data_IF_367502788509
#
_entry.id   IF_367502788509
#
_cell.length_a   1.000
_cell.length_b   1.000
_cell.length_c   1.000
_cell.angle_alpha   90.00
_cell.angle_beta   90.00
_cell.angle_gamma   90.00
#
_symmetry.space_group_name_H-M   'P 1'
#
loop_
_entity.id
_entity.type
_entity.pdbx_description
1 polymer ?
#
# COMPACT_ATOMS: atom_id res chain seq x y z
N UNK A 1 -18.93 12.11 66.85
CA UNK A 1 -18.31 13.16 66.54
C UNK A 1 -18.49 13.40 64.76
N UNK A 2 -19.42 13.51 63.97
CA UNK A 2 -20.25 14.88 63.96
C UNK A 2 -19.61 15.27 62.24
N UNK A 3 -20.50 15.18 61.75
CA UNK A 3 -21.16 16.46 61.06
C UNK A 3 -20.55 17.69 60.56
N UNK A 4 -21.08 18.06 59.16
CA UNK A 4 -21.87 18.26 58.29
C UNK A 4 -22.01 18.83 56.98
N UNK A 5 -21.91 17.99 55.80
CA UNK A 5 -23.11 19.03 54.71
C UNK A 5 -22.85 20.64 54.19
N UNK A 6 -23.41 20.85 53.06
CA UNK A 6 -23.97 21.76 52.34
C UNK A 6 -23.03 22.34 51.10
N UNK A 7 -23.57 21.89 49.59
CA UNK A 7 -24.78 21.54 49.28
C UNK A 7 -25.61 23.15 49.31
N UNK A 8 -24.72 24.29 47.72
CA UNK A 8 -26.07 25.06 46.84
C UNK A 8 -25.23 25.58 46.10
N UNK A 9 -25.25 25.66 44.37
CA UNK A 9 -25.88 26.10 43.55
C UNK A 9 -26.76 27.21 43.30
N UNK A 10 -26.28 27.52 41.68
CA UNK A 10 -26.72 28.17 41.02
C UNK A 10 -26.78 29.45 40.69
N UNK A 11 -26.25 30.76 40.23
CA UNK A 11 -26.77 31.90 39.19
C UNK A 11 -26.36 31.80 38.12
N UNK A 12 -27.55 31.34 37.05
CA UNK A 12 -27.60 31.60 35.46
C UNK A 12 -27.67 33.44 35.47
N UNK A 13 -27.89 34.18 34.73
CA UNK A 13 -28.65 34.81 33.71
C UNK A 13 -27.55 36.44 33.22
N UNK A 14 -27.79 36.49 32.05
CA UNK A 14 -27.74 37.82 31.36
C UNK A 14 -26.44 38.43 30.68
N UNK A 15 -26.01 38.59 29.57
CA UNK A 15 -26.22 39.79 28.77
C UNK A 15 -26.30 39.52 27.14
N UNK A 16 -27.36 39.13 26.70
CA UNK A 16 -27.27 39.20 25.21
C UNK A 16 -26.91 40.64 24.73
N UNK A 17 -26.53 41.13 22.83
CA UNK A 17 -26.30 42.46 22.58
C UNK A 17 -25.10 43.03 22.48
N UNK A 18 -24.41 43.32 21.13
CA UNK A 18 -24.81 43.25 19.88
C UNK A 18 -23.87 42.89 19.18
N UNK A 19 -24.29 42.22 17.90
CA UNK A 19 -24.17 42.47 16.44
C UNK A 19 -24.03 43.44 15.79
N UNK A 20 -22.59 43.54 15.29
CA UNK A 20 -22.79 44.32 14.20
C UNK A 20 -21.39 44.24 13.06
N UNK A 21 -21.03 43.83 12.27
CA UNK A 21 -20.83 44.80 10.76
C UNK A 21 -19.39 44.53 10.54
N UNK A 22 -18.80 43.17 9.81
CA UNK A 22 -18.14 43.65 8.37
C UNK A 22 -17.57 42.53 8.30
N UNK A 23 -18.73 41.64 6.85
CA UNK A 23 -18.54 40.70 5.79
C UNK A 23 -17.80 41.68 4.60
N UNK A 24 -17.16 41.49 4.03
CA UNK A 24 -17.05 41.79 2.90
C UNK A 24 -17.79 40.36 1.59
N UNK A 25 -18.47 41.33 1.37
CA UNK A 25 -19.02 40.95 -0.11
C UNK A 25 -17.66 40.45 -1.03
N UNK A 26 -18.04 39.17 -1.98
CA UNK A 26 -19.24 38.67 -2.78
C UNK A 26 -18.75 38.28 -3.98
N UNK A 27 -18.32 37.14 -4.29
CA UNK A 27 -17.97 36.29 -5.68
C UNK A 27 -19.00 35.58 -5.66
N UNK A 28 -20.31 36.36 -6.69
CA UNK A 28 -21.44 35.61 -7.04
C UNK A 28 -21.51 33.86 -7.78
N UNK A 29 -22.04 33.05 -7.40
CA UNK A 29 -22.35 32.10 -8.47
C UNK A 29 -23.09 32.05 -9.04
N UNK A 30 -22.53 32.02 -10.50
CA UNK A 30 -23.37 32.04 -11.54
C UNK A 30 -24.10 29.99 -11.88
N UNK A 31 -25.73 30.14 -11.60
CA UNK A 31 -25.94 28.92 -12.08
C UNK A 31 -26.85 29.68 -13.62
N UNK A 32 -26.18 28.82 -14.74
CA UNK A 32 -27.21 28.72 -15.71
C UNK A 32 -26.62 28.04 -16.78
N UNK A 33 -26.73 26.43 -16.97
CA UNK A 33 -26.29 25.59 -17.89
C UNK A 33 -26.35 24.34 -17.85
N UNK A 34 -27.71 23.93 -18.39
CA UNK A 34 -27.55 22.46 -19.07
C UNK A 34 -27.05 21.58 -19.59
N UNK A 35 -26.42 20.43 -19.33
CA UNK A 35 -25.43 19.55 -19.34
C UNK A 35 -25.29 19.49 -21.48
N UNK A 36 -24.27 19.12 -21.94
CA UNK A 36 -23.85 19.45 -23.60
C UNK A 36 -23.24 17.55 -23.18
N UNK A 37 -24.77 16.80 -23.97
CA UNK A 37 -24.26 15.45 -24.18
C UNK A 37 -23.37 15.36 -25.72
N UNK A 38 -22.30 14.14 -25.52
CA UNK A 38 -21.31 14.00 -26.71
C UNK A 38 -22.16 12.88 -27.35
N UNK A 39 -22.02 12.74 -28.28
CA UNK A 39 -22.66 11.71 -29.06
C UNK A 39 -22.17 10.23 -29.16
N UNK A 40 -23.57 9.54 -29.19
CA UNK A 40 -23.26 8.35 -29.14
C UNK A 40 -23.63 8.12 -30.65
N UNK A 41 -22.60 7.27 -31.50
CA UNK A 41 -22.91 6.68 -32.75
C UNK A 41 -24.07 5.47 -32.63
N UNK A 42 -25.40 5.15 -32.67
CA UNK A 42 -26.18 4.27 -33.19
C UNK A 42 -25.68 4.42 -34.53
N UNK A 43 -26.25 3.55 -35.59
CA UNK A 43 -26.33 1.72 -35.20
C UNK A 43 -26.76 1.51 -37.07
N UNK A 44 -26.34 0.06 -36.87
CA UNK A 44 -26.95 -0.69 -38.08
C UNK A 44 -26.81 -1.64 -37.69
N UNK A 45 -28.06 -2.23 -37.12
CA UNK A 45 -28.46 -3.65 -37.46
C UNK A 45 -29.47 -3.61 -38.18
N UNK A 46 -29.66 -5.08 -39.24
CA UNK A 46 -30.86 -4.95 -39.61
C UNK A 46 -31.07 -6.60 -40.10
N UNK A 47 -32.25 -6.94 -40.17
CA UNK A 47 -32.65 -8.42 -39.49
C UNK A 47 -32.85 -8.91 -41.06
N UNK A 48 -33.33 -10.34 -41.45
CA UNK A 48 -34.20 -11.11 -41.99
C UNK A 48 -34.26 -12.77 -41.48
N UNK A 49 -35.70 -12.38 -41.06
CA UNK A 49 -36.90 -13.79 -40.93
C UNK A 49 -37.14 -14.16 -42.04
N UNK A 50 -37.28 -15.25 -42.38
CA UNK A 50 -38.54 -16.19 -42.24
C UNK A 50 -38.58 -17.78 -43.38
N UNK A 51 -39.07 -18.69 -42.40
CA UNK A 51 -39.90 -19.75 -43.01
C UNK A 51 -39.51 -20.60 -43.61
N UNK A 52 -40.38 -22.02 -42.94
CA UNK A 52 -40.34 -23.61 -43.01
C UNK A 52 -40.66 -24.07 -44.27
N UNK A 53 -41.06 -25.64 -44.29
CA UNK A 53 -41.12 -26.65 -44.78
C UNK A 53 -40.45 -26.97 -46.49
N UNK A 54 -40.15 -28.63 -46.22
CA UNK A 54 -40.77 -29.39 -45.69
C UNK A 54 -40.31 -30.90 -46.19
N UNK A 55 -40.34 -32.20 -45.97
CA UNK A 55 -40.56 -33.43 -46.60
C UNK A 55 -39.18 -33.81 -47.20
N UNK A 56 -38.95 -35.42 -47.20
CA UNK A 56 -39.44 -36.49 -46.87
C UNK A 56 -38.58 -37.53 -46.69
N UNK A 57 -39.00 -38.96 -45.83
CA UNK A 57 -38.59 -39.82 -46.10
C UNK A 57 -36.92 -40.42 -46.81
N UNK A 58 -36.52 -41.58 -45.99
CA UNK A 58 -36.74 -42.86 -45.27
C UNK A 58 -36.03 -43.75 -44.63
N UNK A 59 -36.13 -44.70 -44.92
CA UNK A 59 -34.85 -45.95 -43.75
C UNK A 59 -34.26 -46.30 -45.08
N UNK A 60 -33.36 -46.93 -43.84
CA UNK A 60 -32.85 -48.37 -43.94
C UNK A 60 -31.01 -48.81 -43.27
N UNK A 61 -31.60 -50.15 -42.55
CA UNK A 61 -30.68 -51.28 -42.21
C UNK A 61 -29.18 -51.75 -42.59
N UNK A 62 -28.35 -51.82 -41.80
CA UNK A 62 -27.87 -52.55 -41.15
C UNK A 62 -26.64 -53.46 -42.07
N UNK A 63 -25.56 -54.04 -41.34
CA UNK A 63 -25.23 -54.99 -41.18
C UNK A 63 -23.34 -54.52 -40.92
N UNK A 64 -23.09 -55.19 -40.07
CA UNK A 64 -21.15 -55.25 -39.77
C UNK A 64 -21.26 -56.87 -40.49
N UNK A 65 -19.74 -56.80 -40.78
CA UNK A 65 -19.09 -58.45 -41.05
C UNK A 65 -17.29 -57.58 -40.67
N UNK A 66 -16.96 -58.90 -39.82
CA UNK A 66 -15.86 -58.67 -39.56
C UNK A 66 -15.10 -59.77 -39.83
N UNK A 67 -13.95 -59.68 -40.40
CA UNK A 67 -12.89 -60.86 -40.61
C UNK A 67 -11.14 -60.42 -40.01
N UNK A 68 -10.66 -60.44 -39.07
CA UNK A 68 -9.14 -61.41 -38.58
C UNK A 68 -8.44 -61.42 -39.83
N UNK A 69 -6.89 -61.02 -39.67
CA UNK A 69 -5.53 -61.08 -39.43
C UNK A 69 -4.17 -61.09 -39.23
N UNK A 70 -3.88 -61.24 -38.51
CA UNK A 70 -1.79 -61.03 -38.00
C UNK A 70 -1.02 -60.61 -38.94
N UNK A 71 0.13 -60.71 -38.34
CA UNK A 71 1.22 -59.29 -38.91
C UNK A 71 2.66 -60.20 -39.16
N UNK A 72 3.34 -59.45 -40.15
CA UNK A 72 4.54 -59.74 -40.28
C UNK A 72 5.21 -58.79 -41.01
N UNK A 73 6.10 -57.82 -40.56
CA UNK A 73 7.76 -57.12 -40.96
C UNK A 73 7.75 -56.19 -42.41
N UNK A 74 8.45 -55.33 -42.17
CA UNK A 74 9.24 -54.57 -43.56
C UNK A 74 8.69 -53.45 -43.68
N UNK A 75 9.62 -52.48 -44.06
CA UNK A 75 11.24 -51.41 -43.66
C UNK A 75 11.14 -50.25 -44.60
N UNK A 76 11.53 -49.53 -44.21
CA UNK A 76 11.75 -48.17 -45.22
C UNK A 76 11.43 -48.20 -46.66
N UNK A 77 10.81 -46.99 -46.31
CA UNK A 77 10.73 -46.10 -47.55
C UNK A 77 9.81 -44.15 -47.17
N UNK A 78 10.55 -43.45 -47.51
CA UNK A 78 10.28 -42.19 -47.85
C UNK A 78 9.27 -41.82 -49.01
N UNK A 79 8.26 -41.53 -48.73
CA UNK A 79 7.54 -41.00 -49.85
C UNK A 79 7.15 -39.34 -49.24
N UNK A 80 7.37 -38.48 -50.35
CA UNK A 80 6.64 -36.54 -50.15
C UNK A 80 5.65 -36.71 -49.89
N UNK A 81 5.36 -35.66 -48.78
CA UNK A 81 3.67 -35.63 -48.58
C UNK A 81 3.20 -34.33 -49.16
N UNK A 82 2.69 -34.76 -50.03
CA UNK A 82 1.62 -34.01 -50.88
C UNK A 82 0.05 -35.01 -51.14
N UNK A 83 -0.77 -35.11 -50.63
CA UNK A 83 -1.85 -36.23 -50.60
C UNK A 83 -2.37 -37.32 -50.04
N UNK A 84 -2.51 -37.03 -48.44
CA UNK A 84 -3.49 -37.93 -47.93
C UNK A 84 -4.31 -37.44 -46.99
N UNK A 85 -5.14 -37.00 -47.36
CA UNK A 85 -6.55 -36.72 -46.57
C UNK A 85 -7.90 -37.58 -46.83
N UNK A 86 -8.16 -37.82 -45.72
CA UNK A 86 -9.48 -38.50 -45.38
C UNK A 86 -9.71 -39.48 -44.43
N UNK A 87 -9.46 -39.91 -43.45
CA UNK A 87 -9.76 -41.48 -43.22
C UNK A 87 -8.92 -41.81 -41.58
N UNK A 88 -8.77 -40.78 -40.36
CA UNK A 88 -7.90 -40.78 -39.66
C UNK A 88 -9.27 -40.30 -38.93
N UNK A 89 -9.54 -41.85 -38.20
CA UNK A 89 -10.60 -41.95 -36.27
C UNK A 89 -9.35 -40.47 -35.69
N UNK A 90 -10.08 -39.36 -35.82
CA UNK A 90 -9.74 -38.43 -34.67
C UNK A 90 -10.51 -39.76 -33.46
N UNK A 91 -9.11 -40.24 -32.67
CA UNK A 91 -9.27 -40.56 -31.46
C UNK A 91 -8.41 -39.01 -30.66
N UNK A 92 -9.47 -38.45 -30.39
CA UNK A 92 -8.72 -37.47 -29.71
C UNK A 92 -8.11 -38.40 -28.26
N UNK A 93 -6.85 -38.82 -28.72
CA UNK A 93 -6.19 -39.06 -27.44
C UNK A 93 -5.92 -37.41 -26.43
N UNK A 94 -7.18 -37.32 -26.17
CA UNK A 94 -6.67 -36.38 -24.97
C UNK A 94 -5.41 -37.25 -23.91
N UNK A 95 -4.26 -37.09 -23.86
CA UNK A 95 -3.57 -37.25 -23.27
C UNK A 95 -3.55 -36.44 -21.84
N UNK A 96 -4.16 -37.73 -20.84
CA UNK A 96 -4.36 -37.10 -19.87
C UNK A 96 -3.89 -37.35 -18.77
N UNK A 97 -1.95 -36.81 -18.88
CA UNK A 97 -0.50 -36.99 -18.31
C UNK A 97 -1.07 -36.41 -16.95
N UNK A 98 -1.72 -36.89 -16.20
CA UNK A 98 -1.81 -35.73 -15.00
C UNK A 98 -0.31 -36.20 -14.16
N UNK A 99 -0.07 -35.13 -13.45
CA UNK A 99 1.50 -34.25 -13.22
C UNK A 99 1.18 -34.24 -11.90
N UNK A 100 2.57 -35.61 -10.92
CA UNK A 100 3.07 -35.88 -10.03
C UNK A 100 3.97 -34.67 -9.32
N UNK A 101 2.86 -34.31 -8.31
CA UNK A 101 3.38 -33.22 -6.87
C UNK A 101 3.55 -34.10 -5.25
N UNK A 102 4.22 -33.17 -5.11
CA UNK A 102 4.84 -33.76 -3.35
C UNK A 102 3.99 -32.58 -2.86
N UNK A 103 3.19 -33.35 -1.67
CA UNK A 103 3.14 -31.84 -0.77
C UNK A 103 3.26 -32.40 0.75
N UNK A 104 2.83 -31.84 1.82
CA UNK A 104 3.62 -32.24 3.28
C UNK A 104 2.03 -32.31 4.29
N UNK A 105 1.35 -33.25 5.06
CA UNK A 105 0.92 -33.32 5.86
C UNK A 105 0.86 -32.51 6.84
N UNK A 106 0.25 -32.47 7.56
CA UNK A 106 -0.10 -31.41 8.99
C UNK A 106 0.68 -32.00 10.55
N UNK A 107 0.84 -33.54 10.35
CA UNK A 107 1.22 -34.53 11.78
C UNK A 107 2.26 -35.03 11.14
N UNK A 108 2.98 -34.95 9.92
CA UNK A 108 4.33 -36.03 9.27
C UNK A 108 5.29 -34.67 8.36
N UNK A 109 6.39 -35.25 8.89
CA UNK A 109 7.21 -34.31 7.99
C UNK A 109 7.75 -35.41 6.75
N UNK A 110 6.78 -36.66 6.64
CA UNK A 110 6.78 -37.30 4.90
C UNK A 110 5.93 -37.28 3.77
N UNK A 111 6.77 -36.69 3.01
CA UNK A 111 6.00 -36.48 1.17
C UNK A 111 5.04 -37.10 1.19
N UNK A 112 3.84 -37.01 0.92
CA UNK A 112 2.57 -37.37 0.02
C UNK A 112 2.96 -37.21 -0.97
N UNK A 113 2.54 -38.27 -1.87
CA UNK A 113 2.08 -38.16 -3.69
C UNK A 113 0.99 -38.41 -4.21
N UNK A 114 0.41 -36.85 -4.78
CA UNK A 114 -0.55 -36.76 -5.52
C UNK A 114 -0.31 -36.20 -7.56
N UNK A 115 -1.59 -36.79 -7.60
CA UNK A 115 -1.62 -36.45 -9.17
C UNK A 115 -2.61 -35.27 -9.43
N UNK A 116 -1.76 -34.32 -9.85
CA UNK A 116 -2.68 -33.26 -10.39
C UNK A 116 -2.65 -33.07 -12.48
N UNK A 117 -4.73 -33.01 -12.23
CA UNK A 117 -5.03 -32.65 -13.80
C UNK A 117 -4.54 -31.54 -14.64
N UNK A 118 -4.14 -31.48 -15.88
CA UNK A 118 -4.05 -30.27 -16.33
C UNK A 118 -4.28 -28.77 -16.38
N UNK A 119 -5.68 -29.15 -15.85
CA UNK A 119 -6.31 -28.15 -15.05
C UNK A 119 -5.86 -27.25 -13.74
N UNK A 120 -4.71 -28.20 -13.06
CA UNK A 120 -4.32 -27.80 -11.96
C UNK A 120 -5.30 -28.45 -10.53
N UNK A 121 -6.29 -29.15 -10.95
CA UNK A 121 -6.80 -29.94 -9.71
C UNK A 121 -6.33 -31.28 -9.76
N UNK A 122 -6.78 -32.17 -8.34
CA UNK A 122 -6.42 -33.14 -7.75
C UNK A 122 -7.14 -33.79 -9.04
N UNK A 123 -6.48 -35.08 -9.63
CA UNK A 123 -6.78 -36.23 -9.93
C UNK A 123 -6.91 -37.39 -9.01
N UNK A 124 -8.29 -37.69 -8.23
CA UNK A 124 -8.52 -38.37 -7.77
C UNK A 124 -7.92 -40.11 -8.34
N UNK A 125 -8.80 -40.62 -9.20
CA UNK A 125 -8.46 -41.88 -9.95
C UNK A 125 -7.34 -42.25 -10.20
N UNK A 126 -6.71 -41.31 -11.01
CA UNK A 126 -5.11 -41.40 -11.24
C UNK A 126 -4.18 -41.44 -9.50
N UNK A 127 -4.67 -40.77 -8.47
CA UNK A 127 -3.99 -40.70 -7.35
C UNK A 127 -4.17 -42.13 -6.78
N UNK A 128 -5.70 -42.70 -6.60
CA UNK A 128 -6.25 -43.90 -6.09
C UNK A 128 -5.04 -44.80 -6.47
N UNK A 129 -5.55 -45.07 -7.93
CA UNK A 129 -4.31 -45.97 -8.46
C UNK A 129 -2.69 -46.45 -8.33
N UNK A 130 -1.99 -45.07 -8.02
CA UNK A 130 -0.33 -45.27 -8.04
C UNK A 130 -0.37 -45.05 -7.00
N UNK A 131 -1.44 -44.15 -5.89
CA UNK A 131 -0.58 -43.66 -4.66
C UNK A 131 -1.91 -43.87 -3.31
N UNK A 132 -2.74 -45.35 -3.05
CA UNK A 132 -3.81 -45.59 -2.81
C UNK A 132 -3.76 -44.81 -1.04
N UNK A 133 -2.74 -45.28 -0.28
CA UNK A 133 -2.20 -44.68 1.01
C UNK A 133 -2.34 -42.85 0.73
N UNK A 134 -2.71 -42.36 0.07
CA UNK A 134 -2.30 -41.11 -0.09
C UNK A 134 -4.48 -40.66 -0.08
N UNK A 135 -5.08 -41.76 -1.10
CA UNK A 135 -6.10 -41.58 -1.31
C UNK A 135 -6.88 -41.61 0.74
N UNK A 136 -6.70 -42.54 0.78
CA UNK A 136 -7.05 -43.01 2.09
C UNK A 136 -7.06 -42.46 3.16
N UNK A 137 -5.58 -41.88 3.40
CA UNK A 137 -5.52 -41.51 4.57
C UNK A 137 -5.43 -39.37 4.63
N UNK A 138 -5.41 -39.33 3.55
CA UNK A 138 -4.86 -37.75 3.33
C UNK A 138 -5.84 -36.95 2.67
N UNK A 139 -6.46 -37.17 1.72
CA UNK A 139 -7.62 -36.67 0.84
C UNK A 139 -8.88 -37.18 0.91
N UNK A 140 -9.99 -36.37 1.26
CA UNK A 140 -11.23 -36.65 1.11
C UNK A 140 -12.00 -36.45 -0.30
N UNK A 141 -13.02 -36.61 -0.90
CA UNK A 141 -13.88 -36.79 -1.91
C UNK A 141 -14.09 -35.15 -2.68
N UNK A 142 -13.23 -34.12 -2.34
CA UNK A 142 -13.65 -32.86 -2.71
C UNK A 142 -12.39 -32.27 -1.78
N UNK A 143 -11.79 -31.35 -2.70
CA UNK A 143 -10.19 -30.94 -2.63
C UNK A 143 -10.26 -29.17 -2.73
N UNK A 144 -9.55 -28.10 -2.91
CA UNK A 144 -9.17 -26.94 -3.29
C UNK A 144 -8.32 -27.11 -3.60
N UNK A 145 -6.59 -26.47 -4.47
CA UNK A 145 -5.75 -25.79 -3.91
C UNK A 145 -6.01 -24.24 -4.27
N UNK A 146 -5.66 -23.56 -3.38
CA UNK A 146 -5.39 -22.48 -2.82
C UNK A 146 -4.11 -21.77 -2.94
N UNK A 147 -3.57 -20.98 -3.63
CA UNK A 147 -2.57 -19.75 -3.68
C UNK A 147 -2.07 -19.00 -2.36
N UNK A 148 -0.99 -18.92 -1.25
CA UNK A 148 -0.95 -18.14 -0.04
C UNK A 148 0.08 -17.37 -0.51
N UNK A 149 0.00 -16.93 -1.89
CA UNK A 149 1.50 -15.87 -2.36
C UNK A 149 2.60 -16.85 -2.61
N UNK A 150 2.17 -17.39 -3.38
CA UNK A 150 3.84 -18.31 -3.94
C UNK A 150 3.73 -19.95 -2.91
N UNK A 151 2.56 -20.06 -2.21
CA UNK A 151 3.01 -21.86 -1.80
C UNK A 151 0.96 -21.56 -2.08
N UNK A 152 1.59 -22.80 -2.73
CA UNK A 152 0.11 -23.75 -2.81
C UNK A 152 -0.54 -24.81 -1.64
N UNK A 153 -1.17 -24.44 -0.80
CA UNK A 153 -2.42 -25.07 -0.02
C UNK A 153 -3.18 -26.01 -0.66
N UNK A 154 -3.52 -27.07 -0.48
CA UNK A 154 -4.32 -28.01 -0.57
C UNK A 154 -5.82 -28.38 0.83
N UNK A 155 -6.92 -27.25 0.58
CA UNK A 155 -7.81 -27.95 1.33
C UNK A 155 -8.77 -28.61 0.84
N UNK A 156 -9.11 -29.98 1.80
CA UNK A 156 -9.26 -30.72 1.68
C UNK A 156 -11.12 -31.07 2.54
N UNK A 157 -11.94 -31.17 2.34
CA UNK A 157 -12.92 -31.38 3.37
C UNK A 157 -12.82 -32.36 4.27
N UNK A 158 -13.28 -32.41 5.52
CA UNK A 158 -13.24 -32.67 6.11
C UNK A 158 -12.11 -33.13 6.96
N UNK A 159 -10.44 -33.13 6.11
CA UNK A 159 -9.55 -33.54 6.50
C UNK A 159 -8.28 -32.11 6.91
N UNK A 160 -7.11 -32.45 7.53
CA UNK A 160 -6.29 -31.49 7.50
C UNK A 160 -5.71 -30.82 5.85
N UNK A 161 -5.24 -29.34 5.91
CA UNK A 161 -5.14 -29.08 4.46
C UNK A 161 -3.18 -29.88 4.21
N UNK A 162 -2.90 -29.97 3.20
CA UNK A 162 -2.02 -30.18 2.54
C UNK A 162 -1.39 -29.10 1.82
N UNK A 163 0.36 -29.23 2.54
CA UNK A 163 1.33 -28.02 2.51
C UNK A 163 2.02 -28.34 1.04
N UNK A 164 2.59 -27.24 0.23
CA UNK A 164 3.46 -27.30 -0.86
C UNK A 164 5.28 -27.60 -0.70
N UNK A 165 5.06 -26.93 0.77
CA UNK A 165 6.45 -26.58 1.77
C UNK A 165 6.49 -27.11 2.82
N UNK A 166 7.56 -28.14 3.15
CA UNK A 166 7.65 -28.73 4.88
C UNK A 166 7.80 -27.65 5.60
N UNK A 167 8.81 -26.43 5.66
CA UNK A 167 8.60 -25.52 6.15
C UNK A 167 7.45 -24.43 6.27
N UNK A 168 6.56 -24.70 5.44
CA UNK A 168 5.64 -23.99 5.81
C UNK A 168 5.08 -22.87 6.84
N UNK A 169 5.15 -21.54 6.95
CA UNK A 169 4.57 -20.76 8.43
C UNK A 169 2.83 -21.06 8.33
N UNK A 170 2.21 -21.59 7.65
CA UNK A 170 0.95 -22.00 7.42
C UNK A 170 0.72 -23.26 8.36
N UNK A 171 1.62 -24.61 7.58
CA UNK A 171 1.54 -25.20 8.15
C UNK A 171 1.97 -25.24 9.90
N UNK A 172 3.15 -24.68 10.18
CA UNK A 172 3.52 -24.61 11.36
C UNK A 172 2.44 -23.87 12.18
N UNK A 173 1.72 -23.32 11.84
CA UNK A 173 1.04 -22.24 12.72
C UNK A 173 -0.48 -23.48 13.18
N UNK A 174 -0.82 -24.21 11.96
CA UNK A 174 -1.82 -24.81 12.49
C UNK A 174 -1.59 -26.31 13.74
N UNK A 175 -0.48 -26.51 13.82
CA UNK A 175 0.42 -27.34 15.27
C UNK A 175 0.17 -26.39 16.63
N UNK A 176 -0.06 -25.24 16.59
CA UNK A 176 -0.29 -24.05 17.84
C UNK A 176 -1.98 -24.00 17.63
N UNK A 177 -3.20 -24.50 17.98
CA UNK A 177 -4.27 -24.23 17.89
C UNK A 177 -4.79 -23.99 19.24
N UNK A 178 -5.48 -22.60 19.28
CA UNK A 178 -5.99 -21.93 20.59
C UNK A 178 -7.68 -22.05 20.67
N UNK A 179 -7.96 -21.59 21.79
CA UNK A 179 -9.42 -22.20 21.77
C UNK A 179 -10.10 -20.31 21.81
N UNK A 180 -11.69 -20.17 21.42
CA UNK A 180 -11.98 -18.91 21.24
C UNK A 180 -11.91 -18.13 19.84
N UNK A 181 -12.12 -16.67 20.26
CA UNK A 181 -12.05 -16.03 19.20
C UNK A 181 -10.57 -15.05 19.32
N UNK A 182 -9.96 -14.99 18.09
CA UNK A 182 -8.84 -14.19 17.52
C UNK A 182 -8.58 -13.15 18.36
N UNK A 183 -7.35 -12.57 18.82
CA UNK A 183 -7.46 -10.91 19.38
C UNK A 183 -7.37 -9.81 18.41
N UNK A 184 -7.60 -10.22 16.86
CA UNK A 184 -7.52 -9.28 16.25
C UNK A 184 -8.40 -9.52 14.97
N UNK A 185 -8.87 -8.08 14.73
CA UNK A 185 -9.97 -8.32 13.73
C UNK A 185 -9.29 -9.01 12.31
N UNK A 186 -9.96 -9.79 11.55
CA UNK A 186 -9.55 -10.45 10.35
C UNK A 186 -10.91 -10.27 9.25
N UNK A 187 -10.41 -10.57 7.93
CA UNK A 187 -11.00 -10.01 7.23
C UNK A 187 -11.46 -11.44 6.75
N UNK A 188 -12.93 -11.43 6.78
CA UNK A 188 -13.66 -13.12 6.27
C UNK A 188 -13.69 -12.82 4.66
N UNK A 189 -13.82 -11.67 4.26
CA UNK A 189 -14.36 -11.46 2.22
C UNK A 189 -13.11 -11.32 2.01
N UNK A 190 -11.96 -11.75 2.57
CA UNK A 190 -10.40 -12.11 2.10
C UNK A 190 -10.16 -13.50 2.42
N UNK A 191 -10.85 -14.28 2.65
CA UNK A 191 -10.76 -15.60 3.53
C UNK A 191 -10.40 -16.51 2.57
N UNK A 192 -9.53 -17.31 2.31
CA UNK A 192 -8.85 -18.80 1.93
C UNK A 192 -9.26 -20.01 2.40
N UNK A 193 -10.01 -20.55 1.71
CA UNK A 193 -11.11 -21.55 2.01
C UNK A 193 -11.58 -22.77 0.71
N UNK A 194 -11.90 -24.06 0.76
CA UNK A 194 -12.58 -24.77 0.27
C UNK A 194 -14.32 -24.07 -0.17
N UNK A 195 -14.46 -24.13 -1.14
CA UNK A 195 -16.16 -23.99 -1.97
C UNK A 195 -17.25 -24.33 -0.71
N UNK A 196 -17.00 -25.66 -0.65
CA UNK A 196 -17.79 -26.09 0.74
C UNK A 196 -17.81 -25.66 1.88
N UNK A 197 -16.77 -24.51 2.55
CA UNK A 197 -16.74 -24.50 4.15
C UNK A 197 -17.51 -23.30 3.61
N UNK A 198 -18.80 -23.30 5.20
CA UNK A 198 -19.22 -21.81 5.54
C UNK A 198 -18.70 -21.08 6.33
N UNK A 199 -18.77 -19.52 6.50
CA UNK A 199 -18.00 -18.80 7.01
C UNK A 199 -19.19 -18.37 8.61
N UNK A 200 -20.25 -19.36 8.94
CA UNK A 200 -21.06 -19.33 9.94
C UNK A 200 -20.48 -19.09 11.96
N UNK A 201 -19.46 -19.78 11.79
CA UNK A 201 -19.24 -20.43 13.35
C UNK A 201 -17.50 -20.94 13.36
N UNK A 202 -16.87 -20.53 14.09
CA UNK A 202 -15.63 -21.41 14.40
C UNK A 202 -15.43 -21.24 15.92
N UNK A 203 -14.69 -22.39 16.40
CA UNK A 203 -14.39 -22.75 17.91
C UNK A 203 -13.10 -22.04 18.66
N UNK A 204 -11.86 -22.74 17.03
CA UNK A 204 -10.51 -22.65 17.27
C UNK A 204 -10.05 -22.24 16.58
N UNK A 205 -8.80 -21.66 16.33
CA UNK A 205 -7.80 -20.77 15.63
C UNK A 205 -6.41 -21.32 15.86
N UNK A 206 -5.58 -21.01 14.94
CA UNK A 206 -4.22 -20.71 14.84
C UNK A 206 -3.72 -19.35 14.35
N UNK A 207 -2.55 -18.85 14.89
CA UNK A 207 -1.82 -17.58 14.76
C UNK A 207 -1.34 -17.95 13.47
N UNK A 208 -0.95 -17.33 12.18
CA UNK A 208 -0.54 -17.29 11.42
C UNK A 208 0.37 -16.40 11.48
N UNK A 209 1.92 -16.41 11.59
CA UNK A 209 3.07 -15.09 11.41
C UNK A 209 4.09 -15.59 10.43
N UNK A 210 4.38 -14.49 10.34
CA UNK A 210 5.96 -14.02 9.25
C UNK A 210 6.90 -14.66 9.76
N UNK A 211 7.92 -14.42 8.82
CA UNK A 211 9.26 -14.86 9.49
C UNK A 211 10.03 -13.97 10.41
N UNK A 212 9.53 -13.09 10.78
CA UNK A 212 9.20 -11.89 11.99
C UNK A 212 8.83 -11.78 12.99
N UNK A 213 8.00 -13.13 13.07
CA UNK A 213 6.88 -13.58 13.88
C UNK A 213 5.87 -12.51 14.15
N UNK A 214 5.68 -11.75 13.60
CA UNK A 214 4.43 -10.65 12.93
C UNK A 214 3.08 -11.81 12.63
N UNK A 215 2.07 -11.25 13.14
CA UNK A 215 0.86 -11.79 12.71
C UNK A 215 0.30 -11.05 11.50
N UNK A 216 0.20 -11.90 10.68
CA UNK A 216 -0.42 -12.14 9.65
C UNK A 216 -1.68 -12.68 9.25
N UNK A 217 -2.19 -13.43 10.22
CA UNK A 217 -3.61 -14.08 9.50
C UNK A 217 -4.00 -15.02 10.37
N UNK A 218 -4.96 -15.63 10.69
CA UNK A 218 -5.39 -16.48 11.49
C UNK A 218 -5.91 -18.31 10.29
N UNK A 219 -5.76 -19.18 10.74
CA UNK A 219 -6.56 -20.29 10.59
C UNK A 219 -7.45 -19.94 11.41
N UNK A 220 -9.10 -20.39 10.95
CA UNK A 220 -10.01 -20.49 11.54
C UNK A 220 -10.66 -21.83 11.70
N UNK A 221 -10.99 -22.59 12.43
CA UNK A 221 -11.49 -24.06 12.51
C UNK A 221 -12.84 -23.70 12.83
N UNK A 222 -13.51 -24.84 12.23
CA UNK A 222 -14.99 -25.32 12.48
C UNK A 222 -14.78 -26.33 13.93
N UNK A 223 -15.79 -26.91 13.67
CA UNK A 223 -15.64 -28.18 15.49
C UNK A 223 -15.03 -29.06 14.03
N UNK A 224 -14.85 -30.22 15.56
CA UNK A 224 -14.46 -31.44 15.47
C UNK A 224 -15.72 -32.45 13.93
N UNK A 225 -17.17 -32.01 14.03
CA UNK A 225 -18.06 -32.70 13.41
C UNK A 225 -17.72 -32.47 11.39
N UNK A 226 -17.08 -31.31 11.53
CA UNK A 226 -16.52 -30.62 10.18
C UNK A 226 -15.41 -30.54 9.63
N UNK A 227 -14.35 -30.44 10.42
CA UNK A 227 -13.34 -30.23 10.29
C UNK A 227 -12.89 -29.27 9.33
N UNK A 228 -13.34 -28.18 9.44
CA UNK A 228 -12.75 -27.37 8.08
C UNK A 228 -12.18 -26.13 8.16
N UNK A 229 -11.17 -25.86 7.81
CA UNK A 229 -10.20 -24.59 7.74
C UNK A 229 -10.33 -23.74 6.83
N UNK A 230 -10.21 -22.16 7.53
CA UNK A 230 -10.63 -20.79 6.61
C UNK A 230 -9.82 -20.28 7.35
N UNK A 231 -8.48 -19.79 6.05
CA UNK A 231 -7.96 -19.03 6.02
C UNK A 231 -8.11 -17.61 6.23
N UNK A 232 -8.06 -16.72 7.11
CA UNK A 232 -8.99 -15.09 6.79
C UNK A 232 -6.76 -14.37 7.34
N UNK A 233 -6.80 -13.17 6.21
CA UNK A 233 -5.65 -12.28 6.78
C UNK A 233 -6.48 -11.66 8.09
N UNK A 234 -5.46 -11.16 8.27
CA UNK A 234 -5.51 -9.82 9.73
C UNK A 234 -6.13 -8.51 9.26
N UNK A 235 -7.07 -7.64 9.99
CA UNK A 235 -7.13 -6.28 9.77
C UNK A 235 -6.02 -5.54 9.84
N UNK A 236 -5.21 -5.00 8.71
CA UNK A 236 -4.00 -4.43 9.24
C UNK A 236 -4.59 -2.61 9.12
N UNK A 237 -3.17 -1.96 9.63
CA UNK A 237 -2.94 -0.82 9.32
C UNK A 237 -2.66 -0.45 7.62
N UNK A 238 -1.53 -1.02 7.23
CA UNK A 238 -0.96 -1.80 5.73
C UNK A 238 -1.01 -3.10 4.95
N UNK A 239 -0.72 -3.21 3.79
CA UNK A 239 -0.67 -4.35 3.41
C UNK A 239 0.39 -4.30 2.24
N UNK A 240 1.16 -4.95 1.79
CA UNK A 240 1.79 -5.60 0.66
C UNK A 240 1.55 -6.37 -0.20
N UNK A 241 0.59 -6.15 -1.38
CA UNK A 241 0.34 -7.03 -2.32
C UNK A 241 -1.17 -7.59 -1.26
N UNK A 242 -1.48 -9.08 -1.24
CA UNK A 242 -2.65 -9.56 -0.51
C UNK A 242 -1.87 -9.23 1.21
N UNK A 243 -0.54 -9.69 1.61
CA UNK A 243 -0.42 -9.51 2.73
C UNK A 243 -0.57 -8.77 3.30
N UNK A 244 -1.28 -8.52 4.65
CA UNK A 244 -2.08 -7.43 5.68
C UNK A 244 -0.99 -7.16 6.73
N UNK A 245 -1.15 -6.46 7.44
CA UNK A 245 -0.17 -6.42 8.66
C UNK A 245 -0.83 -5.15 9.10
N UNK A 246 -0.52 -5.90 10.84
CA UNK A 246 -0.99 -4.80 12.01
C UNK A 246 -0.60 -3.71 12.53
N UNK A 247 0.41 -3.55 12.17
CA UNK A 247 0.95 -1.95 11.78
C UNK A 247 1.94 -1.51 10.38
N UNK A 248 1.72 -0.17 10.44
CA UNK A 248 2.67 0.03 9.32
C UNK A 248 4.27 -0.14 9.09
N UNK A 249 4.76 -0.11 10.62
CA UNK A 249 5.89 -0.48 10.97
C UNK A 249 6.69 -2.26 10.91
N UNK A 250 5.44 -3.00 11.30
CA UNK A 250 5.75 -4.04 10.42
C UNK A 250 5.35 -4.60 9.08
N UNK A 251 4.50 -3.72 8.64
CA UNK A 251 4.81 -3.84 6.73
C UNK A 251 6.37 -3.08 6.34
N UNK A 252 6.63 -2.04 6.70
CA UNK A 252 7.48 -1.65 6.68
C UNK A 252 8.99 -2.41 7.03
N UNK A 253 9.36 -2.95 8.26
CA UNK A 253 9.91 -3.45 8.60
C UNK A 253 9.90 -5.62 7.54
N UNK A 254 8.79 -5.48 7.19
CA UNK A 254 9.05 -6.84 5.99
C UNK A 254 9.07 -6.64 4.87
N UNK A 255 8.87 -5.24 4.34
CA UNK A 255 9.11 -5.33 2.98
C UNK A 255 10.46 -5.70 2.36
N UNK A 256 10.82 -5.92 1.06
CA UNK A 256 11.80 -6.02 0.26
C UNK A 256 12.20 -4.75 -0.08
N UNK A 257 13.40 -4.33 -0.29
CA UNK A 257 13.83 -3.28 -1.35
C UNK A 257 12.82 -2.78 -2.53
N UNK A 258 12.20 -1.93 -2.98
CA UNK A 258 11.09 -1.33 -4.25
C UNK A 258 9.44 -2.04 -3.99
N UNK A 259 9.25 -2.51 -2.85
CA UNK A 259 8.45 -2.52 -2.07
C UNK A 259 7.22 -1.20 -1.82
N UNK A 260 6.01 -1.93 -3.21
CA UNK A 260 4.87 -0.47 -2.31
C UNK A 260 3.62 -1.29 -1.30
N UNK A 261 3.98 -0.29 -0.11
CA UNK A 261 2.80 -0.29 1.07
C UNK A 261 1.87 0.35 1.42
N UNK A 262 0.56 0.01 1.14
CA UNK A 262 -0.74 0.43 0.80
C UNK A 262 -1.19 0.45 1.81
N UNK A 263 -1.92 1.35 2.81
CA UNK A 263 -2.40 1.78 3.77
C UNK A 263 -4.02 1.59 3.44
N UNK A 264 -4.38 1.04 5.01
CA UNK A 264 -6.36 0.08 4.84
C UNK A 264 -6.73 1.06 5.35
N UNK A 265 -6.42 2.15 6.35
CA UNK A 265 -7.28 2.47 7.25
C UNK A 265 -6.00 3.73 7.78
N UNK A 266 -6.46 4.87 8.48
CA UNK A 266 -5.49 5.74 9.04
C UNK A 266 -5.23 4.87 10.24
N UNK A 267 -3.76 5.58 10.52
CA UNK A 267 -2.89 5.44 11.26
C UNK A 267 -2.59 5.90 12.49
N UNK A 268 -2.61 5.65 13.86
CA UNK A 268 -2.47 6.69 14.96
C UNK A 268 -0.97 5.92 15.35
N UNK A 269 0.15 6.78 15.14
CA UNK A 269 1.32 6.40 15.81
C UNK A 269 1.81 6.89 16.97
N UNK A 270 2.23 5.96 18.28
CA UNK A 270 2.88 7.04 19.60
C UNK A 270 4.13 6.63 19.19
N UNK A 271 5.08 6.31 18.59
CA UNK A 271 6.39 5.87 17.75
C UNK A 271 6.85 6.52 16.42
N UNK A 272 8.10 6.82 16.49
CA UNK A 272 8.40 7.61 15.03
C UNK A 272 8.72 5.99 13.95
N UNK A 273 7.84 6.29 12.77
CA UNK A 273 8.05 5.91 11.79
C UNK A 273 9.26 5.67 11.23
N UNK A 274 9.89 4.12 11.29
CA UNK A 274 11.42 4.63 10.80
C UNK A 274 11.72 3.22 9.58
N UNK A 275 12.02 4.38 8.24
CA UNK A 275 12.41 3.71 6.87
C UNK A 275 13.83 3.62 6.84
N UNK A 276 14.46 2.17 6.54
CA UNK A 276 15.32 1.79 6.12
C UNK A 276 15.75 1.39 5.33
N UNK A 277 14.87 0.96 4.36
CA UNK A 277 15.46 0.50 2.85
C UNK A 277 14.55 0.97 1.77
N UNK A 278 14.79 0.92 0.77
CA UNK A 278 14.39 1.77 -0.51
C UNK A 278 12.29 1.16 -0.46
N UNK A 279 11.40 1.74 -0.53
CA UNK A 279 9.93 1.48 -0.58
C UNK A 279 8.96 2.89 -0.73
N UNK A 280 7.97 2.40 -1.76
CA UNK A 280 6.58 3.38 -1.73
C UNK A 280 6.25 3.19 -0.40
N UNK A 281 5.17 4.08 0.31
CA UNK A 281 3.86 4.47 0.68
C UNK A 281 3.17 4.89 0.46
N UNK A 282 2.00 3.89 0.51
CA UNK A 282 1.12 4.72 -0.18
C UNK A 282 0.24 5.18 0.38
N UNK A 283 -0.55 6.07 0.79
CA UNK A 283 -1.34 6.24 1.97
C UNK A 283 -2.71 6.00 1.35
N UNK A 284 -2.99 5.86 -0.10
CA UNK A 284 -4.81 5.81 -0.06
C UNK A 284 -5.99 6.86 0.00
N UNK A 285 -5.15 7.77 0.16
CA UNK A 285 -5.87 9.20 0.89
C UNK A 285 -5.92 8.80 2.24
N UNK A 286 -5.15 7.93 3.47
CA UNK A 286 -5.67 8.01 4.50
C UNK A 286 -4.51 8.57 5.34
N UNK A 287 -4.38 8.80 6.39
CA UNK A 287 -4.47 9.70 7.49
C UNK A 287 -3.17 8.82 8.42
N UNK A 288 -1.55 9.42 8.51
CA UNK A 288 -0.99 9.22 9.51
C UNK A 288 -0.91 10.24 10.80
N UNK A 289 -1.56 9.94 12.15
CA UNK A 289 -1.69 10.71 13.36
C UNK A 289 -0.79 10.56 13.89
N UNK A 290 0.34 11.46 14.31
CA UNK A 290 1.74 10.96 15.00
C UNK A 290 1.02 11.61 16.29
N UNK A 291 1.44 11.28 17.67
CA UNK A 291 1.79 11.61 18.52
C UNK A 291 3.71 11.60 19.26
N UNK A 292 4.34 11.36 18.27
CA UNK A 292 5.48 11.27 18.00
C UNK A 292 6.41 12.47 17.92
N UNK A 293 7.40 13.34 18.33
CA UNK A 293 8.02 14.44 17.99
C UNK A 293 8.31 14.74 16.35
N UNK A 294 8.72 13.04 15.60
CA UNK A 294 9.20 13.03 14.44
C UNK A 294 7.35 12.23 14.00
N UNK A 295 7.15 12.58 12.41
CA UNK A 295 6.35 11.07 11.76
C UNK A 295 7.08 10.32 11.61
N UNK A 296 7.73 10.08 10.74
CA UNK A 296 9.00 9.79 9.60
C UNK A 296 10.62 10.13 9.53
N UNK A 297 11.18 8.92 9.84
CA UNK A 297 12.78 8.96 9.94
C UNK A 297 12.70 8.20 8.38
N UNK A 298 13.55 9.05 7.83
CA UNK A 298 14.93 7.83 6.59
C UNK A 298 16.21 7.68 7.16
N UNK A 299 16.47 6.55 7.88
CA UNK A 299 17.18 6.32 8.28
C UNK A 299 18.42 5.35 7.80
N UNK A 300 18.81 5.45 6.45
CA UNK A 300 19.69 4.88 5.97
C UNK A 300 20.47 5.39 4.81
N UNK A 301 21.70 4.91 4.30
CA UNK A 301 21.92 5.46 2.58
C UNK A 301 21.91 4.72 1.75
N UNK A 302 21.72 5.91 0.71
CA UNK A 302 21.79 4.80 -0.55
C UNK A 302 20.03 4.72 -0.84
N UNK A 303 18.64 5.21 -0.22
CA UNK A 303 17.72 4.43 -0.19
C UNK A 303 16.97 5.55 -0.89
N UNK A 304 15.79 4.54 -1.66
CA UNK A 304 14.68 6.06 -2.47
C UNK A 304 13.69 5.29 -1.73
N UNK A 305 12.66 6.78 -1.11
CA UNK A 305 11.53 6.05 -0.43
C UNK A 305 10.91 7.29 -1.56
N UNK A 306 9.08 6.57 -1.27
CA UNK A 306 8.55 7.48 -1.90
C UNK A 306 7.37 7.63 -1.19
N UNK A 307 6.41 8.68 -0.80
CA UNK A 307 5.35 8.82 0.01
C UNK A 307 4.48 9.38 -0.68
N UNK A 308 3.58 8.82 -0.96
CA UNK A 308 2.00 9.17 -2.00
C UNK A 308 0.83 9.21 -1.11
N UNK A 309 -0.24 10.43 -1.65
CA UNK A 309 -1.58 9.80 -1.01
C UNK A 309 -1.96 10.12 0.36
N UNK A 310 -0.83 10.80 1.19
CA UNK A 310 -0.93 10.51 2.50
C UNK A 310 -1.18 12.13 3.65
N UNK A 311 -1.89 12.06 4.25
CA UNK A 311 -2.08 12.97 5.43
C UNK A 311 -1.28 13.04 6.18
N UNK A 312 0.06 13.33 6.65
CA UNK A 312 0.70 13.31 7.87
C UNK A 312 0.45 14.67 8.83
N UNK A 313 -0.36 14.22 9.94
CA UNK A 313 -0.27 15.31 10.95
C UNK A 313 0.01 15.17 12.77
N UNK A 314 -0.26 15.86 13.29
CA UNK A 314 -0.30 15.43 15.04
C UNK A 314 -1.65 16.36 15.49
N UNK A 315 -2.50 15.20 16.17
CA UNK A 315 -4.01 15.84 16.94
C UNK A 315 -3.30 15.81 18.26
N UNK A 316 -2.29 15.81 19.12
CA UNK A 316 -1.56 16.21 20.08
C UNK A 316 -0.63 17.92 19.79
N UNK A 317 -0.38 18.12 18.14
CA UNK A 317 0.32 19.20 18.34
C UNK A 317 2.16 18.99 18.82
N UNK A 318 2.28 17.91 19.14
CA UNK A 318 3.60 17.61 19.63
C UNK A 318 4.63 17.51 18.63
N UNK A 319 3.91 16.85 17.29
CA UNK A 319 5.30 16.48 15.81
C UNK A 319 5.80 17.84 15.30
N UNK A 320 6.89 17.61 15.90
CA UNK A 320 8.17 19.33 15.55
C UNK A 320 8.31 18.84 13.99
N UNK A 321 8.32 17.69 13.21
CA UNK A 321 8.67 17.16 11.66
C UNK A 321 7.48 16.28 11.20
N UNK A 322 7.08 16.21 10.31
CA UNK A 322 6.43 15.44 9.74
C UNK A 322 7.17 14.05 9.10
N UNK A 323 8.30 14.48 8.19
CA UNK A 323 9.80 13.66 7.41
C UNK A 323 10.52 14.22 7.89
N UNK A 324 11.56 13.62 8.29
CA UNK A 324 12.80 13.64 8.93
C UNK A 324 14.43 12.90 7.77
N UNK A 325 15.16 13.92 7.63
CA UNK A 325 15.97 12.60 6.56
C UNK A 325 17.23 12.73 7.20
N UNK A 326 17.77 11.26 7.85
CA UNK A 326 18.60 11.53 9.18
C UNK A 326 19.66 11.60 8.36
N UNK A 327 21.28 11.96 9.02
CA UNK A 327 22.70 11.57 8.72
C UNK A 327 23.15 10.30 7.95
N UNK A 328 22.67 10.76 6.61
CA UNK A 328 23.08 9.67 5.73
C UNK A 328 23.14 10.35 4.14
N UNK A 329 23.49 9.16 3.35
CA UNK A 329 23.91 10.08 2.37
C UNK A 329 23.34 9.72 1.12
N UNK A 330 23.41 9.91 -0.23
CA UNK A 330 22.35 9.71 -1.08
C UNK A 330 20.52 9.22 -1.12
N UNK A 331 20.16 9.78 -0.51
CA UNK A 331 18.62 9.84 -0.33
C UNK A 331 18.04 10.30 -1.72
N UNK A 332 17.07 9.54 -2.06
CA UNK A 332 16.21 9.60 -2.69
C UNK A 332 14.65 10.22 -1.78
N UNK A 333 14.06 10.88 -2.06
CA UNK A 333 12.88 11.25 -1.16
C UNK A 333 11.78 11.91 -1.96
N UNK A 334 10.96 11.06 -2.60
CA UNK A 334 9.56 11.60 -3.36
C UNK A 334 7.94 11.74 -2.40
N UNK A 335 7.85 12.82 -2.67
CA UNK A 335 6.60 13.33 -2.01
C UNK A 335 5.75 14.03 -2.93
N UNK A 336 4.28 12.20 -3.06
CA UNK A 336 3.47 13.42 -4.20
C UNK A 336 2.19 13.40 -3.85
N UNK A 337 1.04 14.19 -4.04
CA UNK A 337 0.11 14.46 -3.59
C UNK A 337 -0.61 14.10 -1.60
N UNK A 338 0.67 14.87 -1.20
CA UNK A 338 0.10 14.62 0.32
C UNK A 338 -0.09 15.97 0.78
N UNK A 339 -0.38 15.97 2.27
CA UNK A 339 -0.90 16.81 3.16
C UNK A 339 0.18 17.30 4.38
N UNK A 340 1.32 17.62 4.28
CA UNK A 340 1.84 17.72 5.37
C UNK A 340 1.65 18.84 6.44
N UNK A 341 1.47 18.76 8.16
CA UNK A 341 1.72 19.35 9.14
C UNK A 341 2.26 19.17 9.79
N UNK A 342 3.53 20.00 10.62
CA UNK A 342 3.87 19.80 11.70
C UNK A 342 4.39 21.65 12.48
N UNK A 343 4.55 21.28 13.59
CA UNK A 343 4.69 22.42 14.62
C UNK A 343 5.97 22.96 14.16
N UNK A 344 7.24 22.47 13.87
CA UNK A 344 8.64 23.00 13.07
C UNK A 344 8.89 23.37 11.92
N UNK A 345 9.48 22.21 11.68
CA UNK A 345 10.14 22.03 10.57
C UNK A 345 9.50 20.69 9.64
N UNK A 346 8.59 21.16 9.12
CA UNK A 346 7.98 20.00 8.54
C UNK A 346 8.73 18.69 7.67
N UNK A 347 9.25 18.89 6.81
CA UNK A 347 10.45 18.47 5.86
C UNK A 347 11.90 18.93 6.44
N UNK A 348 12.26 18.07 7.08
CA UNK A 348 13.31 18.67 7.59
C UNK A 348 14.53 17.45 7.34
N UNK A 349 15.66 18.14 6.29
CA UNK A 349 16.93 17.58 6.39
C UNK A 349 17.76 17.87 7.30
N UNK A 350 18.39 16.93 7.89
CA UNK A 350 19.56 17.40 9.30
C UNK A 350 21.09 17.78 8.81
N UNK A 351 21.37 18.44 9.74
CA UNK A 351 22.97 18.48 9.62
C UNK A 351 23.72 17.22 9.41
N UNK A 352 24.87 16.88 8.48
CA UNK A 352 25.16 15.53 8.28
C UNK A 352 24.64 14.70 6.51
N UNK A 353 23.48 14.89 6.82
CA UNK A 353 22.92 14.12 5.69
C UNK A 353 23.87 14.88 4.02
N UNK A 354 23.73 14.22 3.40
CA UNK A 354 24.34 14.68 1.83
C UNK A 354 23.92 14.30 0.81
N UNK A 355 24.16 14.89 0.22
CA UNK A 355 23.37 14.49 -1.71
C UNK A 355 22.00 14.23 -1.72
N UNK A 356 21.05 14.84 -1.28
CA UNK A 356 19.37 14.63 -0.92
C UNK A 356 19.23 14.61 -1.88
N UNK A 357 18.36 14.18 -2.85
CA UNK A 357 17.18 14.02 -4.05
C UNK A 357 16.03 14.41 -3.24
N UNK A 358 15.37 15.26 -3.51
CA UNK A 358 14.15 15.02 -2.85
C UNK A 358 13.33 16.41 -4.03
N UNK A 359 12.16 15.14 -4.33
CA UNK A 359 10.56 16.07 -5.20
C UNK A 359 9.50 15.65 -4.57
N UNK A 360 9.15 17.07 -4.76
CA UNK A 360 7.54 17.02 -4.05
C UNK A 360 6.72 18.01 -5.38
N UNK A 361 6.12 16.93 -4.94
CA UNK A 361 4.42 17.53 -6.34
C UNK A 361 3.67 17.43 -5.98
N UNK A 362 3.02 17.99 -6.31
CA UNK A 362 0.59 18.44 -5.73
C UNK A 362 0.82 17.99 -4.53
N UNK A 363 1.63 18.34 -3.56
CA UNK A 363 1.56 18.47 -2.20
C UNK A 363 1.69 19.31 -1.43
N UNK A 364 0.47 19.68 -0.32
CA UNK A 364 0.64 20.65 0.45
C UNK A 364 1.47 20.37 1.56
N UNK A 365 2.56 21.55 2.24
CA UNK A 365 3.32 21.48 3.35
C UNK A 365 3.17 22.65 4.31
N UNK A 366 3.31 22.09 5.53
CA UNK A 366 2.74 23.37 6.34
C UNK A 366 3.67 23.47 8.04
N UNK A 367 4.16 24.47 8.23
CA UNK A 367 4.95 24.66 9.57
C UNK A 367 5.88 25.70 10.03
N UNK A 368 5.94 25.58 10.74
CA UNK A 368 7.70 27.12 11.10
C UNK A 368 8.36 27.51 9.90
N UNK A 369 8.45 26.07 9.45
CA UNK A 369 9.21 26.03 8.08
C UNK A 369 8.22 24.58 7.50
N UNK A 370 7.88 25.24 6.20
CA UNK A 370 7.29 24.16 5.10
C UNK A 370 8.62 22.89 5.13
N UNK A 371 9.95 24.00 4.81
CA UNK A 371 11.27 22.79 4.13
C UNK A 371 12.76 23.55 4.87
N UNK A 372 13.12 22.66 5.54
CA UNK A 372 14.40 22.97 6.18
C UNK A 372 15.30 22.10 5.77
N UNK A 373 16.24 22.63 5.01
CA UNK A 373 17.52 22.11 4.33
C UNK A 373 18.89 22.30 5.34
N UNK A 374 19.05 21.36 5.96
CA UNK A 374 20.47 21.66 6.61
C UNK A 374 21.65 20.70 6.26
N UNK A 375 21.54 19.66 5.40
CA UNK A 375 22.13 19.22 4.81
C UNK A 375 23.29 19.82 4.16
N UNK A 376 24.09 18.71 3.42
CA UNK A 376 25.16 19.19 2.27
C UNK A 376 25.50 18.65 1.04
N UNK A 377 24.75 19.56 -0.30
CA UNK A 377 24.43 19.06 -1.72
C UNK A 377 23.25 18.49 -1.77
N UNK A 378 22.87 18.71 -3.01
CA UNK A 378 21.63 17.95 -2.94
C UNK A 378 20.74 18.63 -4.13
N UNK A 379 20.07 18.00 -4.57
CA UNK A 379 18.52 18.58 -5.50
C UNK A 379 17.46 18.40 -5.30
N UNK A 380 17.09 19.59 -5.13
CA UNK A 380 15.32 19.53 -4.68
C UNK A 380 14.49 20.38 -5.62
N UNK A 381 13.36 19.73 -6.65
CA UNK A 381 12.38 19.87 -7.20
C UNK A 381 11.18 20.01 -6.37
N UNK A 382 10.09 21.09 -6.34
CA UNK A 382 9.40 21.43 -6.10
C UNK A 382 8.97 22.07 -7.01
N UNK A 383 7.28 21.10 -7.27
CA UNK A 383 6.01 21.31 -8.54
C UNK A 383 4.62 21.26 -8.13
N UNK A 384 3.84 22.21 -8.24
CA UNK A 384 2.56 22.12 -8.31
C UNK A 384 2.15 21.86 -7.13
N UNK A 385 2.91 22.67 -6.10
CA UNK A 385 3.01 22.41 -4.31
C UNK A 385 2.40 23.91 -3.54
N UNK A 386 1.87 23.80 -2.79
CA UNK A 386 2.09 25.19 -1.89
C UNK A 386 2.84 24.86 -0.60
N UNK A 387 3.64 25.34 0.44
CA UNK A 387 4.24 25.80 1.05
C UNK A 387 3.84 26.51 2.08
N UNK A 388 3.57 26.65 3.25
CA UNK A 388 3.05 27.54 4.02
C UNK A 388 3.88 27.20 5.52
N UNK A 389 4.80 28.83 5.33
CA UNK A 389 5.37 29.00 6.65
C UNK A 389 4.48 29.62 7.48
N UNK A 390 4.09 29.68 9.18
CA UNK A 390 3.36 30.07 10.09
C UNK A 390 4.20 30.10 11.29
N UNK A 391 4.59 31.88 11.48
CA UNK A 391 5.34 31.94 12.65
C UNK A 391 5.05 32.26 13.81
N UNK A 392 4.51 31.48 14.98
CA UNK A 392 3.55 31.03 15.71
C UNK A 392 4.55 31.33 17.04
N UNK A 393 6.00 31.25 16.61
CA UNK A 393 6.66 31.39 18.25
C UNK A 393 6.66 32.69 19.12
N UNK A 394 6.74 32.51 20.64
CA UNK A 394 6.70 33.82 21.19
C UNK A 394 7.74 34.87 20.73
N UNK A 395 7.50 35.92 20.43
CA UNK A 395 8.40 36.89 19.98
C UNK A 395 9.76 37.34 20.99
N UNK A 396 10.92 37.66 20.03
CA UNK A 396 11.94 37.51 20.35
C UNK A 396 12.44 38.45 20.06
N UNK A 397 13.03 39.69 20.67
CA UNK A 397 13.41 41.02 20.21
C UNK A 397 15.02 40.98 19.50
N UNK A 398 16.17 39.50 19.86
CA UNK A 398 16.99 39.85 19.11
C UNK A 398 16.70 38.87 17.45
N UNK A 399 15.72 38.75 17.43
CA UNK A 399 15.47 37.86 16.02
C UNK A 399 15.44 36.11 16.10
N UNK A 400 15.21 35.73 17.16
CA UNK A 400 15.81 34.53 17.00
C UNK A 400 14.70 33.59 16.95
N UNK A 401 13.47 34.19 16.70
CA UNK A 401 12.25 32.82 16.43
C UNK A 401 12.31 34.13 15.14
N UNK A 402 12.43 34.63 13.85
CA UNK A 402 12.23 35.06 12.83
C UNK A 402 12.83 33.69 11.84
N UNK A 403 12.33 33.71 10.97
CA UNK A 403 12.31 32.02 10.19
C UNK A 403 12.15 32.53 8.49
N UNK A 404 12.39 31.42 7.98
CA UNK A 404 11.63 30.94 6.43
C UNK A 404 10.34 30.12 6.35
N UNK A 405 9.88 30.08 5.05
CA UNK A 405 8.90 29.36 4.68
C UNK A 405 9.97 28.39 4.23
N UNK A 406 10.87 28.42 3.44
CA UNK A 406 11.99 27.48 2.57
C UNK A 406 12.80 28.18 3.27
N UNK A 407 13.94 26.91 4.17
CA UNK A 407 15.06 26.97 4.60
C UNK A 407 16.43 26.66 4.30
N UNK A 408 17.28 27.40 3.62
CA UNK A 408 18.62 26.91 3.76
C UNK A 408 19.44 27.25 4.81
N UNK A 409 19.87 26.48 5.55
CA UNK A 409 20.13 26.34 7.11
C UNK A 409 21.56 26.98 7.23
N UNK A 410 21.76 27.69 8.08
CA UNK A 410 23.29 28.06 8.36
C UNK A 410 23.29 28.01 9.89
N UNK A 411 22.71 27.57 10.81
CA UNK A 411 23.31 26.99 11.91
C UNK A 411 24.40 26.19 12.21
N UNK A 412 25.80 26.85 12.34
CA UNK A 412 27.34 26.62 12.24
C UNK A 412 27.28 25.89 13.54
N UNK A 413 26.53 25.15 14.48
CA UNK A 413 26.77 24.32 15.46
C UNK A 413 27.53 23.00 14.94
N UNK A 414 28.65 22.85 15.45
CA UNK A 414 29.56 21.95 14.93
C UNK A 414 30.46 22.07 13.72
N UNK A 415 30.44 23.24 12.65
CA UNK A 415 30.96 23.89 11.73
C UNK A 415 30.04 22.94 10.91
N UNK A 416 28.99 22.64 10.77
CA UNK A 416 27.97 21.80 9.92
C UNK A 416 26.57 23.39 9.35
N UNK A 417 26.86 23.26 7.84
CA UNK A 417 25.60 23.77 7.58
C UNK A 417 25.25 23.44 5.86
N UNK A 418 24.57 24.18 5.80
CA UNK A 418 24.05 24.15 4.32
C UNK A 418 24.29 24.66 3.26
N UNK A 419 25.35 23.75 2.19
CA UNK A 419 25.97 23.87 1.23
C UNK A 419 25.73 23.68 -0.42
N UNK A 420 25.83 23.74 -1.22
CA UNK A 420 25.66 23.34 -2.67
C UNK A 420 24.62 22.52 -2.85
N UNK A 421 22.84 23.15 -2.04
CA UNK A 421 22.00 22.89 -2.78
C UNK A 421 21.58 23.73 -4.05
N UNK A 422 21.11 22.65 -5.12
CA UNK A 422 20.43 23.22 -6.07
C UNK A 422 19.06 22.84 -6.19
N UNK A 423 17.93 23.66 -5.84
CA UNK A 423 16.74 24.09 -5.63
C UNK A 423 15.73 24.58 -6.65
N UNK A 424 14.75 24.30 -7.47
CA UNK A 424 13.89 24.30 -8.43
C UNK A 424 12.52 24.55 -7.89
N UNK A 425 11.57 25.63 -7.82
CA UNK A 425 10.48 25.81 -7.26
C UNK A 425 9.42 25.72 -9.07
N UNK A 426 8.48 25.15 -9.50
CA UNK A 426 7.77 25.02 -10.73
C UNK A 426 6.63 25.17 -10.43
N UNK A 427 5.73 26.48 -10.75
CA UNK A 427 4.52 26.44 -10.34
C UNK A 427 4.02 26.00 -9.17
N UNK A 428 4.70 26.59 -8.23
CA UNK A 428 4.79 26.68 -6.88
C UNK A 428 3.87 27.70 -6.22
N UNK A 429 3.13 27.56 -5.02
CA UNK A 429 3.26 28.48 -4.47
C UNK A 429 3.76 28.91 -2.79
N UNK A 430 4.24 29.43 -2.49
CA UNK A 430 4.77 29.87 -1.22
C UNK A 430 4.11 31.10 -0.56
N UNK A 431 3.40 30.53 0.70
CA UNK A 431 2.67 31.46 1.65
C UNK A 431 3.56 31.46 3.06
N UNK A 432 3.54 32.87 3.12
CA UNK A 432 4.56 33.17 4.83
C UNK A 432 3.62 33.90 4.93
N UNK A 433 3.53 33.53 6.60
CA UNK A 433 2.39 34.39 7.76
C UNK A 433 2.99 34.06 8.77
N UNK A 434 2.53 35.36 9.44
CA UNK A 434 3.44 35.59 11.17
C UNK A 434 2.06 35.85 11.58
N UNK A 435 2.24 35.21 13.11
CA UNK A 435 0.71 34.78 14.02
C UNK A 435 0.97 35.79 14.91
N UNK A 436 2.46 35.69 15.23
CA UNK A 436 2.92 36.92 16.46
C UNK A 436 3.50 38.05 16.09
N UNK A 437 3.23 39.16 16.70
CA UNK A 437 3.52 40.47 16.09
C UNK A 437 5.06 40.51 16.63
N UNK A 438 5.86 41.17 15.62
CA UNK A 438 7.18 41.84 15.75
C UNK A 438 7.91 40.40 15.09
N UNK A 439 7.14 39.27 14.80
CA UNK A 439 8.09 37.91 14.66
C UNK A 439 8.46 38.39 12.98
N UNK A 440 8.92 37.80 12.31
CA UNK A 440 9.12 37.44 10.77
C UNK A 440 9.46 36.34 10.13
N UNK A 441 8.58 36.15 9.13
CA UNK A 441 8.54 34.95 8.25
C UNK A 441 8.99 35.36 6.49
N UNK A 442 10.19 35.16 6.00
CA UNK A 442 10.64 35.12 5.14
C UNK A 442 9.89 33.95 3.99
N UNK A 443 9.49 34.36 2.75
CA UNK A 443 9.16 33.49 1.99
C UNK A 443 10.62 32.34 1.68
N UNK A 444 11.80 32.76 1.16
CA UNK A 444 13.06 31.50 1.20
C UNK A 444 14.04 32.74 2.34
N UNK A 445 14.95 31.78 2.82
CA UNK A 445 15.69 32.03 3.78
C UNK A 445 16.86 31.37 3.59
N UNK A 446 18.29 32.34 2.74
CA UNK A 446 19.08 31.80 3.17
C UNK A 446 19.99 32.17 4.41
N UNK A 447 19.93 31.12 5.50
CA UNK A 447 20.54 31.37 7.01
C UNK A 447 21.85 31.91 6.69
N UNK A 448 22.55 32.54 8.01
CA UNK A 448 23.84 32.61 7.44
C UNK A 448 24.67 31.28 8.61
N UNK A 449 25.65 30.41 8.21
CA UNK A 449 26.75 30.99 6.90
C UNK A 449 26.30 29.90 6.04
N UNK A 450 25.03 29.63 5.40
CA UNK A 450 24.87 28.91 4.46
C UNK A 450 25.69 29.07 3.14
N UNK A 451 26.15 28.15 2.32
CA UNK A 451 27.16 28.83 0.83
C UNK A 451 26.74 27.95 -0.19
N UNK A 452 26.62 29.20 -1.38
CA UNK A 452 26.87 28.42 -2.49
C UNK A 452 25.90 27.76 -2.85
N UNK A 453 24.86 27.67 -2.42
CA UNK A 453 23.35 26.96 -2.77
C UNK A 453 22.70 27.90 -3.45
N UNK A 454 21.93 27.57 -4.65
CA UNK A 454 21.18 28.17 -5.98
C UNK A 454 19.14 27.72 -5.97
N UNK A 455 18.55 29.06 -5.34
CA UNK A 455 17.45 29.06 -6.04
C UNK A 455 16.42 29.54 -6.96
N UNK A 456 16.04 28.66 -7.98
CA UNK A 456 15.54 28.70 -9.03
C UNK A 456 14.24 29.13 -9.07
N UNK A 457 13.45 30.54 -9.13
CA UNK A 457 11.89 29.95 -9.02
C UNK A 457 11.28 30.79 -10.40
N UNK A 458 10.24 29.41 -11.22
CA UNK A 458 9.82 29.87 -12.23
C UNK A 458 8.53 30.79 -12.11
N UNK A 459 8.67 31.42 -13.59
CA UNK A 459 7.95 32.74 -13.83
C UNK A 459 6.19 31.99 -13.21
N UNK A 460 5.99 30.62 -13.05
CA UNK A 460 4.61 30.65 -13.00
C UNK A 460 4.25 30.45 -11.55
N UNK A 461 5.67 30.25 -10.99
CA UNK A 461 5.41 30.15 -9.18
C UNK A 461 4.70 31.62 -8.53
N UNK A 462 4.43 31.85 -7.18
CA UNK A 462 3.71 32.55 -6.37
C UNK A 462 4.10 32.78 -5.04
N UNK A 463 4.76 33.80 -4.82
CA UNK A 463 5.54 34.59 -3.73
C UNK A 463 4.73 35.33 -2.89
N UNK A 464 4.03 34.28 -1.89
CA UNK A 464 2.98 35.37 -1.04
C UNK A 464 3.29 35.71 0.49
N UNK A 465 3.61 36.66 0.87
CA UNK A 465 4.36 37.07 2.39
C UNK A 465 3.63 38.14 3.04
N UNK A 466 3.51 37.92 4.06
CA UNK A 466 2.95 38.98 4.96
C UNK A 466 4.08 39.74 5.56
N UNK A 467 3.62 41.27 5.44
CA UNK A 467 4.74 42.19 6.01
C UNK A 467 6.06 42.34 6.09
N UNK A 468 6.97 41.27 5.32
CA UNK A 468 8.16 40.49 5.57
C UNK A 468 8.89 40.34 4.04
N UNK A 469 10.46 40.51 4.17
CA UNK A 469 11.06 40.17 2.68
C UNK A 469 11.06 38.65 2.04
N UNK A 470 11.22 39.24 0.80
CA UNK A 470 11.19 38.16 -0.28
C UNK A 470 12.14 37.10 -0.10
N UNK A 471 13.20 37.49 0.13
CA UNK A 471 14.68 36.95 0.59
C UNK A 471 15.33 37.28 1.93
N UNK A 472 15.85 35.99 2.63
CA UNK A 472 16.93 37.23 3.90
C UNK A 472 18.13 36.44 3.59
N UNK A 473 19.38 36.94 2.81
CA UNK A 473 20.49 36.64 2.57
C UNK A 473 21.39 36.50 3.89
N UNK A 474 22.19 35.28 4.07
CA UNK A 474 23.38 35.10 4.96
C UNK A 474 24.04 33.88 4.27
N UNK A 475 25.54 34.29 4.50
CA UNK A 475 26.52 33.31 4.14
C UNK A 475 27.28 33.74 2.61
N UNK A 476 27.98 33.21 2.56
CA UNK A 476 28.81 33.51 1.11
C UNK A 476 27.79 32.49 -0.67
N UNK A 477 28.57 33.40 -1.77
CA UNK A 477 27.54 33.02 -2.37
C UNK A 477 26.44 32.15 -3.13
N UNK A 478 25.18 32.22 -2.01
CA UNK A 478 24.05 32.11 -2.01
C UNK A 478 23.15 32.80 -3.39
N UNK A 479 22.64 32.19 -4.27
CA UNK A 479 21.98 33.02 -5.45
C UNK A 479 20.41 32.75 -5.71
N UNK A 480 19.80 33.54 -5.00
CA UNK A 480 18.41 33.70 -6.17
C UNK A 480 18.11 33.94 -7.36
N UNK A 481 16.98 32.93 -8.09
CA UNK A 481 17.15 33.32 -9.24
C UNK A 481 15.37 33.66 -9.69
N UNK A 482 15.10 34.66 -10.44
CA UNK A 482 13.42 34.83 -9.97
C UNK A 482 13.06 34.62 -11.60
#
# INVERSE_FOLDING_TARGET
MDNTKGKMLAVLASLMLLANVFLPTGVAFAEEGAPIVSEQVKSQETEKVSNEQGENLDNQESQVKVLDQTPAELSNQEIPSELITNGALVVEESSNTSTLVKYFPLDSDNEVSLLLKADGTVDYEATEAQYSETTDYYLGSTSEIVDFGGEKVIFIKGFAPLFEKKDSIYRQALKTIKNGTPAFSYDLDASLKGAWTSLDSFVTYAEVKNSAEKLIGYFLLKPDTDRDFVYVPVVGEAKIGNQAFVTLQDAIDSANDGDEIVLTKDVTSTQVIEIKKSVTIDGDGRILDSAAKRGMWIEAPDVNVTIKNLTIKSSNEEMERAIQVNDYKNITLNVDNCDLVAKDYTINVINGASNTKMNISKTKVAGWGAVNLWGKGGKVNISDSTLVGINRKPYNKDGRNDFGTLVVEGDGANGMYAENYDIVLTNTTIESRVETEGNKQDAILFNNPSASNRVLVDGSSVLQYEENSLVSLGGDKNKLIL
#
